data_IF_558077717840
#
_entry.id   IF_558077717840
#
_cell.length_a   1.000
_cell.length_b   1.000
_cell.length_c   1.000
_cell.angle_alpha   90.00
_cell.angle_beta   90.00
_cell.angle_gamma   90.00
#
_symmetry.space_group_name_H-M   'P 1'
#
loop_
_entity.id
_entity.type
_entity.pdbx_description
1 polymer ?
#
# COMPACT_ATOMS: atom_id res chain seq x y z
N UNK A 1 -9.75 -21.52 7.72
CA UNK A 1 -10.06 -19.99 7.15
C UNK A 1 -8.88 -19.06 6.15
N UNK A 2 -7.62 -18.88 7.10
CA UNK A 2 -6.83 -18.15 6.63
C UNK A 2 -6.06 -19.19 5.31
N UNK A 3 -5.72 -20.53 5.72
CA UNK A 3 -5.17 -21.53 4.83
C UNK A 3 -5.95 -21.61 3.62
N UNK A 4 -7.50 -21.92 3.80
CA UNK A 4 -8.32 -21.85 3.24
C UNK A 4 -8.53 -21.00 1.68
N UNK A 5 -8.47 -19.60 2.35
CA UNK A 5 -8.70 -18.78 1.03
C UNK A 5 -7.47 -18.68 0.31
N UNK A 6 -5.95 -18.85 0.59
CA UNK A 6 -5.08 -18.56 0.41
C UNK A 6 -4.95 -19.68 -0.64
N UNK A 7 -5.32 -21.07 -0.22
CA UNK A 7 -5.53 -22.19 -1.43
C UNK A 7 -6.35 -21.87 -2.78
N UNK A 8 -7.77 -21.78 -2.00
CA UNK A 8 -8.71 -21.39 -2.99
C UNK A 8 -8.31 -20.11 -4.35
N UNK A 9 -7.24 -18.87 -3.74
CA UNK A 9 -7.61 -17.64 -4.41
C UNK A 9 -5.42 -18.30 -5.25
N UNK A 10 -5.03 -19.07 -5.02
CA UNK A 10 -3.59 -19.52 -5.84
C UNK A 10 -4.20 -20.58 -7.06
N UNK A 11 -5.03 -21.43 -6.60
CA UNK A 11 -5.32 -22.50 -7.33
C UNK A 11 -5.89 -21.63 -8.84
N UNK A 12 -6.33 -20.28 -8.87
CA UNK A 12 -7.27 -19.34 -9.48
C UNK A 12 -6.28 -18.84 -10.38
N UNK A 13 -4.98 -18.55 -9.88
CA UNK A 13 -3.87 -18.02 -10.27
C UNK A 13 -3.61 -16.61 -9.61
N UNK A 14 -4.07 -16.39 -8.35
CA UNK A 14 -4.28 -15.32 -7.56
C UNK A 14 -2.73 -14.80 -7.54
N UNK A 15 -2.25 -13.60 -6.70
CA UNK A 15 -0.75 -13.31 -6.28
C UNK A 15 -1.17 -13.23 -4.48
N UNK A 16 0.06 -14.17 -3.77
CA UNK A 16 0.06 -13.73 -2.22
C UNK A 16 1.22 -12.78 -2.60
N UNK A 17 0.91 -11.87 -1.57
CA UNK A 17 1.57 -10.81 -0.96
C UNK A 17 1.50 -10.13 0.42
N UNK A 18 2.27 -9.41 0.53
CA UNK A 18 2.15 -9.09 1.92
C UNK A 18 2.64 -7.80 2.01
N UNK A 19 1.84 -6.78 2.69
CA UNK A 19 1.62 -5.50 2.45
C UNK A 19 2.13 -5.35 3.62
N UNK A 20 2.70 -3.95 4.10
CA UNK A 20 2.86 -3.21 5.75
C UNK A 20 2.33 -1.84 5.37
N UNK A 21 1.52 -1.94 6.11
CA UNK A 21 0.80 0.13 6.38
C UNK A 21 1.88 0.51 8.12
N UNK A 22 2.15 1.49 7.16
CA UNK A 22 2.40 2.61 8.51
C UNK A 22 1.54 3.55 8.63
N UNK A 23 1.36 4.41 10.14
CA UNK A 23 0.88 5.62 10.27
C UNK A 23 1.70 6.06 11.33
N UNK A 24 1.87 7.48 11.44
CA UNK A 24 2.58 8.42 12.33
C UNK A 24 1.20 9.07 13.22
N UNK A 25 1.20 9.04 14.33
CA UNK A 25 -0.01 10.58 14.83
C UNK A 25 0.40 10.78 16.01
N UNK A 26 -0.16 12.22 16.58
CA UNK A 26 0.05 12.42 17.68
C UNK A 26 -0.33 12.15 19.21
N UNK A 27 -1.45 10.57 18.92
CA UNK A 27 -1.70 10.43 20.34
C UNK A 27 -1.60 8.97 19.79
N UNK A 28 -1.42 7.31 20.88
CA UNK A 28 -1.13 6.33 20.48
C UNK A 28 -3.10 5.76 19.94
N UNK A 29 -3.91 6.24 20.11
CA UNK A 29 -5.26 6.18 19.90
C UNK A 29 -5.49 6.43 18.59
N UNK A 30 -4.98 7.92 17.50
CA UNK A 30 -5.24 8.28 16.42
C UNK A 30 -4.69 7.52 15.79
N UNK A 31 -2.71 6.78 15.89
CA UNK A 31 -2.48 5.96 15.10
C UNK A 31 -3.26 4.77 15.04
N UNK A 32 -3.57 4.04 16.17
CA UNK A 32 -4.21 2.42 16.01
C UNK A 32 -5.55 2.55 15.24
N UNK A 33 -6.50 3.80 15.77
CA UNK A 33 -8.13 3.99 14.80
C UNK A 33 -7.86 4.24 13.59
N UNK A 34 -6.67 5.41 13.00
CA UNK A 34 -6.09 5.21 11.74
C UNK A 34 -5.97 4.57 10.90
N UNK A 35 -5.26 3.61 11.48
CA UNK A 35 -4.73 2.04 10.83
C UNK A 35 -5.76 1.32 10.42
N UNK A 36 -6.94 0.96 11.64
CA UNK A 36 -8.06 0.13 11.12
C UNK A 36 -8.68 0.93 10.66
N UNK A 37 -9.37 2.12 10.39
CA UNK A 37 -9.92 2.75 9.50
C UNK A 37 -9.55 2.56 7.94
N UNK A 38 -8.17 2.68 7.90
CA UNK A 38 -7.35 2.64 6.75
C UNK A 38 -7.40 1.26 6.02
N UNK A 39 -7.50 0.24 6.92
CA UNK A 39 -7.39 -1.31 6.69
C UNK A 39 -8.76 -1.30 6.44
N UNK A 40 -9.67 -0.82 6.55
CA UNK A 40 -10.69 -0.91 6.51
C UNK A 40 -12.06 -0.74 5.29
N UNK A 41 -10.85 0.06 4.53
CA UNK A 41 -11.28 0.30 3.17
C UNK A 41 -10.56 -0.57 2.22
N UNK A 42 -9.44 -1.08 2.46
CA UNK A 42 -8.80 -2.25 1.93
C UNK A 42 -9.72 -3.59 1.59
N UNK A 43 -10.45 -3.96 2.84
CA UNK A 43 -11.24 -4.45 3.01
C UNK A 43 -12.36 -5.28 2.31
N UNK A 44 -13.18 -3.55 1.29
CA UNK A 44 -13.91 -3.73 0.79
C UNK A 44 -13.94 -3.91 -0.42
N UNK A 45 -12.82 -4.20 -0.86
CA UNK A 45 -12.48 -4.53 -2.25
C UNK A 45 -12.69 -6.50 -2.73
N UNK A 46 -13.01 -6.46 -3.52
CA UNK A 46 -13.50 -7.65 -4.40
C UNK A 46 -12.37 -8.28 -4.96
N UNK A 47 -11.18 -7.42 -5.59
CA UNK A 47 -10.04 -8.19 -6.32
C UNK A 47 -8.77 -8.13 -5.24
N UNK A 48 -9.00 -7.90 -4.06
CA UNK A 48 -7.65 -8.06 -3.04
C UNK A 48 -8.96 -9.33 -1.75
N UNK A 49 -8.29 -9.90 -1.02
CA UNK A 49 -8.65 -10.75 -0.02
C UNK A 49 -7.97 -10.34 1.15
N UNK A 50 -7.80 -9.95 2.54
CA UNK A 50 -7.47 -10.27 3.35
C UNK A 50 -7.06 -11.31 3.99
N UNK A 51 -5.89 -11.90 4.08
CA UNK A 51 -5.76 -13.67 4.44
C UNK A 51 -5.28 -13.72 5.79
N UNK A 52 -4.28 -12.62 6.26
CA UNK A 52 -4.34 -12.14 7.90
C UNK A 52 -3.91 -10.39 8.17
N UNK A 53 -4.15 -10.37 9.13
CA UNK A 53 -3.58 -9.13 9.89
C UNK A 53 -2.95 -8.95 10.70
N UNK A 54 -1.61 -8.62 10.81
CA UNK A 54 -0.93 -8.69 12.14
C UNK A 54 -0.39 -7.05 12.65
N UNK A 55 -1.21 -6.61 13.72
CA UNK A 55 -1.14 -5.12 14.37
C UNK A 55 0.17 -5.36 15.27
N UNK A 56 1.35 -4.82 14.79
CA UNK A 56 2.36 -4.29 15.56
C UNK A 56 2.05 -3.70 17.09
N UNK A 57 2.72 -3.54 17.85
CA UNK A 57 2.61 -2.59 19.45
C UNK A 57 2.73 -1.14 19.08
N UNK A 58 1.82 -0.37 19.79
CA UNK A 58 2.13 1.18 19.08
C UNK A 58 3.00 1.78 19.85
N UNK A 59 3.98 2.31 19.00
CA UNK A 59 5.10 2.51 20.10
C UNK A 59 5.28 4.14 19.59
N UNK A 60 5.93 5.02 20.47
CA UNK A 60 6.05 6.58 21.03
C UNK A 60 7.77 6.58 19.86
N UNK A 61 7.70 7.98 19.07
CA UNK A 61 8.60 7.68 18.01
C UNK A 61 9.30 9.10 18.75
N UNK A 62 10.82 8.45 19.27
CA UNK A 62 11.71 9.83 19.70
C UNK A 62 12.37 11.21 18.24
N UNK A 63 12.52 10.33 17.29
CA UNK A 63 12.73 11.59 16.09
C UNK A 63 11.83 11.81 14.63
N UNK A 64 10.34 12.08 15.69
CA UNK A 64 9.28 12.40 14.81
C UNK A 64 9.43 13.62 13.87
N UNK A 65 8.97 13.44 12.36
CA UNK A 65 9.24 13.96 11.42
C UNK A 65 8.76 15.66 11.96
N UNK A 66 9.21 17.15 11.39
CA UNK A 66 9.52 18.24 11.47
C UNK A 66 7.97 18.60 11.57
N UNK A 67 6.82 17.59 11.59
CA UNK A 67 5.65 18.27 11.35
C UNK A 67 4.53 18.18 13.04
N UNK A 68 6.01 17.26 13.52
CA UNK A 68 5.27 17.11 15.32
C UNK A 68 6.91 17.33 16.39
N UNK A 69 7.28 18.71 15.72
CA UNK A 69 8.43 18.81 16.75
C UNK A 69 8.03 19.35 17.85
N UNK A 70 8.47 18.80 19.18
CA UNK A 70 7.86 19.61 20.20
C UNK A 70 6.52 18.83 20.79
N UNK A 71 6.01 17.91 20.13
CA UNK A 71 4.77 16.83 20.76
C UNK A 71 5.59 15.78 20.45
N UNK A 72 4.89 14.78 21.24
CA UNK A 72 5.04 13.54 21.02
C UNK A 72 4.17 13.13 19.75
N UNK A 73 4.94 11.99 19.35
CA UNK A 73 4.58 10.92 18.34
C UNK A 73 4.43 9.90 17.73
N UNK A 74 3.08 8.62 18.13
CA UNK A 74 3.07 7.57 17.86
C UNK A 74 3.15 6.77 16.42
N UNK A 75 3.80 5.84 16.21
CA UNK A 75 3.72 4.97 14.94
C UNK A 75 2.95 3.51 15.56
N UNK A 76 2.39 3.06 14.09
CA UNK A 76 1.84 1.65 14.26
C UNK A 76 2.06 1.12 12.66
N UNK A 77 2.19 -0.13 12.93
CA UNK A 77 2.83 -0.71 12.01
C UNK A 77 1.50 -1.92 11.58
N UNK A 78 1.12 -2.46 10.66
CA UNK A 78 0.41 -3.53 10.62
C UNK A 78 0.65 -4.34 9.21
N UNK A 79 1.29 -5.41 9.61
CA UNK A 79 1.72 -6.85 8.45
C UNK A 79 0.47 -7.18 7.77
N UNK A 80 0.13 -7.07 6.63
CA UNK A 80 -1.42 -7.68 6.05
C UNK A 80 -0.71 -8.56 5.15
N UNK A 81 -1.39 -10.06 5.46
CA UNK A 81 -1.08 -10.68 4.35
C UNK A 81 -2.45 -10.52 3.33
N UNK A 82 -2.10 -10.78 1.83
CA UNK A 82 -3.50 -10.68 0.59
C UNK A 82 -2.69 -11.52 -0.28
N UNK A 83 -4.30 -11.60 -1.14
CA UNK A 83 -4.17 -12.62 -2.26
C UNK A 83 -5.19 -11.50 -3.54
N UNK A 84 -4.17 -11.45 -3.90
CA UNK A 84 -4.44 -10.54 -5.06
C UNK A 84 -5.10 -10.77 -6.68
N UNK A 85 -5.80 -10.64 -7.28
CA UNK A 85 -6.35 -11.82 -8.31
C UNK A 85 -5.56 -11.21 -9.66
N UNK A 86 -4.36 -9.33 -9.60
CA UNK A 86 -3.47 -9.78 -10.93
C UNK A 86 -2.50 -8.95 -10.35
N UNK A 87 -1.68 -8.58 -11.13
CA UNK A 87 -0.30 -7.80 -10.88
C UNK A 87 -0.50 -6.43 -11.27
N UNK A 88 -2.22 -6.04 -12.37
CA UNK A 88 -2.19 -4.78 -12.37
C UNK A 88 -3.19 -3.98 -10.93
N UNK A 89 -4.09 -5.22 -10.45
CA UNK A 89 -4.72 -4.78 -9.24
C UNK A 89 -3.73 -4.77 -8.01
N UNK A 90 -2.16 -5.46 -8.36
CA UNK A 90 -1.45 -5.11 -6.95
C UNK A 90 -1.03 -3.62 -7.07
N UNK A 91 -0.60 -3.37 -8.38
CA UNK A 91 0.14 -1.98 -8.46
C UNK A 91 -1.13 -0.69 -8.26
N UNK A 92 -2.26 -1.08 -8.57
CA UNK A 92 -3.29 -0.03 -7.41
C UNK A 92 -3.62 -0.22 -6.51
N UNK A 93 -3.37 -1.26 -6.16
CA UNK A 93 -3.88 -1.38 -4.34
C UNK A 93 -2.42 -0.86 -3.58
N UNK A 94 -1.08 -0.49 -4.43
CA UNK A 94 0.05 -0.19 -4.00
C UNK A 94 -0.39 1.53 -4.26
N UNK A 95 -0.88 2.02 -5.43
CA UNK A 95 -1.18 3.49 -5.53
C UNK A 95 -2.05 4.35 -4.52
N UNK A 96 -3.04 3.70 -4.57
CA UNK A 96 -4.31 4.04 -3.98
C UNK A 96 -4.36 3.92 -2.13
N UNK A 97 -3.92 2.53 -1.90
CA UNK A 97 -3.46 2.27 -0.49
C UNK A 97 -2.30 2.46 0.36
N UNK A 98 -1.24 2.74 -0.68
CA UNK A 98 0.09 3.91 -0.11
C UNK A 98 0.89 2.68 0.84
N UNK A 99 0.84 1.69 0.99
CA UNK A 99 1.28 0.34 1.96
C UNK A 99 3.15 0.98 2.03
N UNK A 100 4.01 0.84 3.22
CA UNK A 100 5.11 1.28 3.11
C UNK A 100 5.72 0.40 2.57
N UNK A 101 6.08 -0.76 2.43
CA UNK A 101 6.66 -1.81 1.45
C UNK A 101 5.44 -2.68 1.57
N UNK A 102 5.85 -3.82 0.19
CA UNK A 102 5.34 -4.87 -0.76
C UNK A 102 5.87 -6.16 -0.88
N UNK A 103 5.95 -7.44 -0.61
CA UNK A 103 6.44 -8.53 -0.92
C UNK A 103 5.61 -9.20 -1.49
N UNK A 104 6.07 -9.68 -2.48
CA UNK A 104 5.05 -11.20 -3.17
C UNK A 104 6.08 -12.36 -3.05
N UNK A 105 5.19 -13.39 -2.30
CA UNK A 105 5.27 -14.58 -1.83
C UNK A 105 4.85 -15.47 -2.89
N UNK A 106 3.92 -15.94 -3.38
CA UNK A 106 3.63 -16.57 -4.78
C UNK A 106 2.78 -15.58 -5.87
N UNK A 107 3.07 -16.19 -6.78
CA UNK A 107 3.93 -16.99 -7.45
C UNK A 107 5.36 -16.13 -8.00
N UNK A 108 6.49 -16.94 -8.21
CA UNK A 108 7.81 -16.46 -8.75
C UNK A 108 7.93 -15.97 -9.94
N UNK A 109 7.30 -16.41 -10.75
CA UNK A 109 6.81 -16.28 -12.42
C UNK A 109 5.79 -15.70 -12.63
N UNK A 110 5.25 -15.22 -13.41
CA UNK A 110 3.68 -14.60 -14.50
C UNK A 110 3.96 -14.32 -15.70
N UNK A 111 3.08 -14.89 -16.32
CA UNK A 111 2.87 -14.75 -17.84
C UNK A 111 2.01 -13.73 -17.84
N UNK A 112 2.10 -12.24 -18.30
CA UNK A 112 1.69 -11.16 -19.02
C UNK A 112 1.67 -10.81 -20.28
N UNK A 113 0.66 -10.09 -20.83
CA UNK A 113 0.67 -9.83 -22.03
C UNK A 113 0.92 -7.75 -21.79
N UNK A 114 1.67 -7.63 -22.89
CA UNK A 114 2.74 -6.02 -23.09
C UNK A 114 1.53 -4.67 -23.13
N UNK A 115 -0.22 -5.52 -23.47
CA UNK A 115 -1.12 -4.49 -23.29
C UNK A 115 -1.51 -4.50 -21.51
N UNK A 116 -1.18 -5.20 -20.03
CA UNK A 116 -1.31 -5.05 -19.16
C UNK A 116 -0.12 -4.01 -18.30
N UNK A 117 1.14 -4.31 -18.55
CA UNK A 117 2.33 -4.13 -18.60
C UNK A 117 2.04 -2.32 -18.75
N UNK A 118 1.76 -2.04 -19.93
CA UNK A 118 1.62 -0.95 -20.76
C UNK A 118 0.43 0.01 -19.79
N UNK A 119 -0.77 -0.31 -19.70
CA UNK A 119 -1.90 -0.34 -18.20
C UNK A 119 -1.10 0.01 -17.45
N UNK A 120 -0.24 -0.41 -16.39
CA UNK A 120 0.34 -0.58 -14.86
C UNK A 120 1.03 1.01 -15.76
N UNK A 121 2.18 0.97 -16.02
CA UNK A 121 3.11 1.99 -16.89
C UNK A 121 2.30 3.78 -16.34
N UNK A 122 1.30 3.26 -17.43
CA UNK A 122 0.84 4.31 -17.86
C UNK A 122 -0.02 5.07 -16.48
N UNK A 123 -0.90 4.46 -15.89
CA UNK A 123 -1.27 4.35 -14.13
C UNK A 123 -0.26 5.16 -13.31
N UNK A 124 1.15 4.84 -13.28
CA UNK A 124 2.14 4.97 -12.53
C UNK A 124 2.44 6.45 -13.40
N UNK A 125 2.58 6.49 -14.66
CA UNK A 125 2.85 7.89 -15.20
C UNK A 125 1.96 9.31 -14.77
N UNK A 126 0.43 8.85 -15.22
CA UNK A 126 -0.24 9.32 -14.89
C UNK A 126 -0.50 10.02 -13.41
N UNK A 127 0.07 9.03 -12.04
CA UNK A 127 0.29 9.64 -10.81
C UNK A 127 1.31 11.00 -10.89
N UNK A 128 2.35 9.94 -11.36
CA UNK A 128 3.21 10.53 -11.22
C UNK A 128 3.36 12.39 -11.94
N UNK A 129 2.84 12.36 -13.02
CA UNK A 129 1.99 13.55 -13.49
C UNK A 129 0.98 14.61 -12.69
N UNK A 130 0.67 13.81 -11.78
CA UNK A 130 -0.37 14.71 -11.04
C UNK A 130 0.75 15.16 -9.72
N UNK A 131 1.37 14.14 -9.49
CA UNK A 131 2.38 15.02 -8.45
C UNK A 131 3.14 16.21 -8.39
N UNK A 132 3.49 15.55 -9.77
CA UNK A 132 4.98 16.65 -10.11
C UNK A 132 3.78 18.36 -10.64
N UNK A 133 2.35 17.93 -10.81
CA UNK A 133 1.91 18.78 -11.22
C UNK A 133 1.48 19.79 -10.13
N UNK A 134 1.28 18.75 -8.87
CA UNK A 134 0.44 19.83 -7.45
C UNK A 134 2.29 19.92 -6.76
N UNK A 135 3.31 20.36 -7.65
CA UNK A 135 4.48 20.84 -6.77
C UNK A 135 4.88 20.11 -5.55
N UNK A 136 4.57 18.58 -5.63
CA UNK A 136 4.98 17.75 -4.80
C UNK A 136 6.20 17.08 -5.17
N UNK A 137 6.60 16.93 -6.58
CA UNK A 137 7.96 16.61 -7.08
C UNK A 137 7.78 16.26 -8.45
N UNK A 138 8.76 16.99 -9.31
CA UNK A 138 8.91 16.35 -10.80
C UNK A 138 8.99 18.14 -11.70
N UNK A 139 10.07 17.77 -12.45
CA UNK A 139 10.75 18.91 -13.53
C UNK A 139 10.04 20.31 -13.78
N UNK A 140 10.48 21.40 -13.02
CA UNK A 140 9.70 22.66 -13.91
C UNK A 140 10.46 23.35 -14.86
N UNK A 141 10.10 22.51 -16.36
CA UNK A 141 11.03 23.71 -17.50
C UNK A 141 10.31 24.75 -17.09
N UNK A 142 10.99 25.48 -16.55
CA UNK A 142 10.60 26.89 -17.04
C UNK A 142 11.28 27.31 -18.37
N UNK A 143 10.29 27.78 -19.42
CA UNK A 143 10.31 28.48 -20.59
C UNK A 143 10.88 29.64 -20.18
N UNK A 144 12.67 30.19 -20.99
CA UNK A 144 12.45 31.34 -20.55
C UNK A 144 11.63 32.26 -21.51
N UNK A 145 11.10 32.86 -20.97
CA UNK A 145 10.93 34.08 -21.32
C UNK A 145 12.41 35.28 -22.31
#
# INVERSE_FOLDING_TARGET
MSKEILGEHLDKGWIHARMFFEVLAGSEEVARDSLKKHLGSVKKMENIKIVEEKYEDVVEVDDAPKQFKGKKAYSQVCEVDVVVSSVENLVYSVIFFGPSSIEIISPKEMRMKFEEVQSMANAVAEIMHRYASAGAGGIIISGKK
#
